data_IF_258749739993
#
_entry.id   IF_258749739993
#
_cell.length_a   1.000
_cell.length_b   1.000
_cell.length_c   1.000
_cell.angle_alpha   90.00
_cell.angle_beta   90.00
_cell.angle_gamma   90.00
#
_symmetry.space_group_name_H-M   'P 1'
#
loop_
_entity.id
_entity.type
_entity.pdbx_description
1 polymer ?
#
# COMPACT_ATOMS: atom_id res chain seq x y z
N UNK A 1 0.55 55.16 40.12
CA UNK A 1 1.38 55.32 38.52
C UNK A 1 1.98 53.88 38.47
N UNK A 2 2.22 53.48 37.02
CA UNK A 2 1.23 51.72 36.67
C UNK A 2 3.11 51.30 36.84
N UNK A 3 2.90 50.30 37.10
CA UNK A 3 3.84 49.11 37.69
C UNK A 3 3.51 48.12 35.93
N UNK A 4 4.23 48.00 35.08
CA UNK A 4 4.61 47.15 34.26
C UNK A 4 4.77 45.70 34.75
N UNK A 5 3.93 44.79 34.16
CA UNK A 5 3.64 43.26 34.26
C UNK A 5 4.04 42.57 33.00
N UNK A 6 4.96 42.02 32.11
CA UNK A 6 4.88 41.25 31.14
C UNK A 6 4.83 40.24 31.19
N UNK A 7 3.97 39.40 31.38
CA UNK A 7 3.85 38.40 31.15
C UNK A 7 5.02 37.51 30.04
N UNK A 8 5.98 36.92 30.39
CA UNK A 8 6.46 35.99 28.71
C UNK A 8 5.76 34.74 29.00
N UNK A 9 5.39 34.58 27.76
CA UNK A 9 4.81 33.54 26.91
C UNK A 9 5.84 32.62 26.74
N UNK A 10 5.31 31.51 27.57
CA UNK A 10 5.97 29.43 27.13
C UNK A 10 5.43 29.33 25.92
N UNK A 11 6.73 29.67 24.85
CA UNK A 11 6.79 28.88 23.70
C UNK A 11 6.83 27.51 24.04
N UNK A 12 6.19 26.09 24.39
CA UNK A 12 5.98 24.64 24.22
C UNK A 12 6.95 24.58 22.86
N UNK A 13 8.33 23.98 22.70
CA UNK A 13 8.93 23.56 22.29
C UNK A 13 8.61 21.82 21.57
N UNK A 14 7.51 21.61 20.89
CA UNK A 14 7.00 20.11 20.57
C UNK A 14 8.41 19.10 20.35
N UNK A 15 8.66 18.67 21.13
CA UNK A 15 9.15 17.38 21.02
C UNK A 15 9.05 16.29 19.91
N UNK A 16 9.91 17.04 18.23
CA UNK A 16 10.06 16.25 16.86
C UNK A 16 10.37 14.66 17.74
N UNK A 17 9.55 13.87 17.92
CA UNK A 17 9.48 12.12 17.09
C UNK A 17 10.74 11.77 16.19
N UNK A 18 11.92 12.03 16.71
CA UNK A 18 12.85 11.81 15.15
C UNK A 18 12.41 10.07 14.47
N UNK A 19 11.68 9.63 13.57
CA UNK A 19 11.39 8.66 12.88
C UNK A 19 12.94 8.18 12.88
N UNK A 20 13.73 7.23 13.17
CA UNK A 20 14.80 6.44 12.83
C UNK A 20 14.46 6.23 11.33
N UNK A 21 15.77 7.18 10.73
CA UNK A 21 16.12 6.34 9.10
C UNK A 21 16.75 5.49 9.21
N UNK A 22 15.43 4.06 8.72
CA UNK A 22 16.93 3.01 8.28
C UNK A 22 17.42 3.09 7.10
N UNK A 23 18.41 3.26 7.87
CA UNK A 23 19.97 3.02 7.15
C UNK A 23 19.70 1.89 5.70
N UNK A 24 19.44 2.60 4.73
CA UNK A 24 19.26 2.07 3.48
C UNK A 24 20.81 1.14 3.03
N UNK A 25 21.13 -0.28 3.12
CA UNK A 25 21.72 -0.89 2.29
C UNK A 25 21.61 -0.87 1.00
N UNK A 26 22.17 -0.68 0.10
CA UNK A 26 21.95 -1.20 -1.32
C UNK A 26 21.89 -2.47 -1.84
N UNK A 27 20.79 -2.50 -2.52
CA UNK A 27 20.40 -3.91 -3.56
C UNK A 27 19.89 -5.42 -2.32
N UNK A 28 18.50 -5.05 -2.13
CA UNK A 28 17.61 -6.25 -1.74
C UNK A 28 16.24 -5.83 -1.50
N UNK A 29 15.57 -6.84 -2.19
CA UNK A 29 14.01 -6.34 -2.05
C UNK A 29 13.87 -7.05 -0.61
N UNK A 30 12.98 -6.21 0.49
CA UNK A 30 12.77 -6.72 1.39
C UNK A 30 11.49 -6.03 1.74
N UNK A 31 10.61 -7.12 1.11
CA UNK A 31 9.03 -6.92 1.68
C UNK A 31 8.81 -7.49 3.00
N UNK A 32 8.81 -6.69 4.20
CA UNK A 32 7.98 -7.59 5.28
C UNK A 32 6.29 -7.77 5.39
N UNK A 33 5.74 -8.76 5.29
CA UNK A 33 4.59 -9.05 5.73
C UNK A 33 4.10 -8.69 7.16
N UNK A 34 3.06 -7.11 6.54
CA UNK A 34 2.44 -6.87 8.10
C UNK A 34 1.05 -7.75 8.24
N UNK A 35 1.10 -8.98 9.16
CA UNK A 35 0.04 -10.02 8.96
C UNK A 35 -0.94 -9.86 9.66
N UNK A 36 -2.15 -8.95 9.26
CA UNK A 36 -3.71 -8.79 9.67
C UNK A 36 -4.16 -9.75 9.29
N UNK A 37 -4.52 -10.59 10.38
CA UNK A 37 -5.66 -11.94 10.10
C UNK A 37 -6.51 -12.40 10.54
N UNK A 38 -7.56 -13.18 9.18
CA UNK A 38 -8.75 -14.03 9.29
C UNK A 38 -8.16 -15.40 8.46
N UNK A 39 -8.94 -16.58 8.30
CA UNK A 39 -8.55 -17.71 7.96
C UNK A 39 -8.88 -18.41 6.87
N UNK A 40 -9.56 -17.74 5.43
CA UNK A 40 -10.15 -18.20 3.91
C UNK A 40 -8.96 -17.85 3.28
N UNK A 41 -7.96 -17.46 3.05
CA UNK A 41 -6.75 -16.82 2.24
C UNK A 41 -6.33 -18.32 1.25
N UNK A 42 -6.44 -19.54 1.84
CA UNK A 42 -5.80 -19.79 1.67
C UNK A 42 -4.46 -20.50 2.66
N UNK A 43 -3.53 -21.53 2.40
CA UNK A 43 -2.25 -21.39 3.37
C UNK A 43 -1.70 -19.80 2.80
N UNK A 44 -1.39 -19.21 4.27
CA UNK A 44 -1.00 -18.02 4.26
C UNK A 44 0.83 -18.15 4.05
N UNK A 45 1.30 -18.85 4.01
CA UNK A 45 2.79 -18.65 3.66
C UNK A 45 2.79 -19.12 2.00
N UNK A 46 1.92 -19.66 1.64
CA UNK A 46 1.70 -19.73 0.23
C UNK A 46 1.27 -18.83 -0.54
N UNK A 47 -0.14 -17.99 0.43
CA UNK A 47 0.29 -17.07 -0.42
C UNK A 47 0.75 -15.88 -0.77
N UNK A 48 1.44 -15.29 0.85
CA UNK A 48 2.41 -14.32 0.65
C UNK A 48 3.69 -14.63 -0.73
N UNK A 49 3.75 -15.42 -0.29
CA UNK A 49 4.79 -16.34 -1.52
C UNK A 49 4.55 -15.89 -2.93
N UNK A 50 3.11 -16.26 -3.15
CA UNK A 50 2.66 -16.31 -5.02
C UNK A 50 2.50 -14.96 -5.05
N UNK A 51 2.35 -13.54 -3.90
CA UNK A 51 2.21 -12.48 -4.03
C UNK A 51 4.00 -12.38 -3.98
N UNK A 52 4.56 -12.19 -3.63
CA UNK A 52 5.89 -11.94 -3.38
C UNK A 52 6.69 -12.28 -4.95
N UNK A 53 6.69 -13.38 -5.49
CA UNK A 53 6.56 -13.68 -6.69
C UNK A 53 6.30 -13.09 -8.17
N UNK A 54 4.94 -12.71 -7.98
CA UNK A 54 4.21 -11.87 -8.75
C UNK A 54 5.00 -10.44 -8.89
N UNK A 55 4.61 -10.06 -7.74
CA UNK A 55 5.80 -8.67 -7.38
C UNK A 55 6.93 -8.15 -8.01
N UNK A 56 7.90 -9.53 -7.44
CA UNK A 56 9.06 -9.71 -8.04
C UNK A 56 9.05 -9.50 -9.06
N UNK A 57 8.40 -9.98 -10.26
CA UNK A 57 8.31 -10.62 -11.76
C UNK A 57 8.61 -9.33 -12.24
N UNK A 58 6.54 -8.44 -11.70
CA UNK A 58 6.85 -6.93 -12.32
C UNK A 58 7.59 -5.91 -11.84
N UNK A 59 8.42 -6.06 -10.67
CA UNK A 59 9.51 -5.10 -10.66
C UNK A 59 10.18 -5.36 -11.45
N UNK A 60 10.79 -6.60 -11.52
CA UNK A 60 11.86 -6.76 -12.89
C UNK A 60 11.66 -5.89 -14.46
N UNK A 61 10.05 -6.25 -14.36
CA UNK A 61 9.81 -5.96 -16.22
C UNK A 61 10.17 -4.08 -16.04
N UNK A 62 9.22 -3.71 -14.70
CA UNK A 62 9.20 -1.81 -14.58
C UNK A 62 10.71 -1.38 -14.90
N UNK A 63 11.53 -1.98 -13.86
CA UNK A 63 12.86 -1.80 -13.59
C UNK A 63 13.73 -1.37 -15.29
N UNK A 64 13.56 -2.45 -15.90
CA UNK A 64 14.09 -2.51 -17.34
C UNK A 64 13.25 -1.08 -18.22
N UNK A 65 12.27 -0.37 -17.83
CA UNK A 65 11.41 0.82 -18.31
C UNK A 65 12.45 1.95 -18.39
N UNK A 66 13.38 2.55 -19.05
CA UNK A 66 13.72 3.67 -19.29
C UNK A 66 13.13 4.96 -19.04
N UNK A 67 13.51 5.76 -17.72
CA UNK A 67 13.30 6.95 -17.64
C UNK A 67 11.54 8.04 -17.34
N UNK A 68 10.84 7.26 -17.08
CA UNK A 68 9.39 7.90 -16.82
C UNK A 68 8.84 6.92 -15.59
N UNK A 69 9.30 7.19 -14.55
CA UNK A 69 8.54 6.84 -13.42
C UNK A 69 6.91 6.76 -12.93
N UNK A 70 6.46 7.74 -13.49
CA UNK A 70 4.63 7.79 -13.66
C UNK A 70 4.71 6.68 -14.74
N UNK A 71 4.75 6.37 -15.55
CA UNK A 71 4.68 5.12 -16.76
C UNK A 71 5.01 3.29 -15.59
N UNK A 72 6.37 3.75 -14.79
CA UNK A 72 6.44 2.10 -13.93
C UNK A 72 5.38 2.39 -12.83
N UNK A 73 5.20 3.71 -12.46
CA UNK A 73 4.23 3.25 -11.41
C UNK A 73 2.57 2.61 -11.81
N UNK A 74 2.46 3.19 -12.62
CA UNK A 74 1.12 2.78 -13.54
C UNK A 74 1.18 1.47 -13.94
N UNK A 75 2.34 0.96 -14.74
CA UNK A 75 2.48 -0.24 -15.14
C UNK A 75 2.26 -0.77 -13.76
N UNK A 76 3.52 -1.25 -12.81
CA UNK A 76 3.59 -1.60 -11.59
C UNK A 76 2.18 -1.88 -10.68
N UNK A 77 1.41 -1.01 -10.71
CA UNK A 77 0.06 -1.11 -10.12
C UNK A 77 -0.84 -1.91 -10.76
N UNK A 78 -1.00 -1.75 -11.78
CA UNK A 78 -2.28 -2.39 -12.67
C UNK A 78 -1.82 -3.71 -13.38
N UNK A 79 -0.39 -3.77 -13.37
CA UNK A 79 0.08 -5.69 -13.85
C UNK A 79 -0.43 -6.22 -12.40
N UNK A 80 0.68 -5.74 -11.18
CA UNK A 80 0.53 -6.43 -9.87
C UNK A 80 -1.03 -6.91 -9.49
N UNK A 81 -2.25 -5.55 -9.46
CA UNK A 81 -3.68 -5.80 -9.35
C UNK A 81 -4.53 -6.44 -10.08
N UNK A 82 -4.03 -7.03 -11.15
CA UNK A 82 -4.51 -8.22 -12.68
C UNK A 82 -3.86 -9.41 -11.89
N UNK A 83 -2.56 -9.30 -12.27
CA UNK A 83 -1.76 -10.60 -11.90
C UNK A 83 -1.93 -11.71 -10.51
N UNK A 84 -2.24 -10.58 -9.70
CA UNK A 84 -2.40 -11.23 -7.41
C UNK A 84 -4.12 -11.42 -8.35
N UNK A 85 -4.68 -10.75 -8.85
CA UNK A 85 -6.78 -11.61 -8.68
C UNK A 85 -6.20 -12.80 -9.65
N UNK A 86 -5.65 -12.57 -10.64
CA UNK A 86 -5.29 -14.02 -11.64
C UNK A 86 -4.90 -15.45 -10.58
N UNK A 87 -4.37 -14.91 -9.54
CA UNK A 87 -3.88 -15.69 -8.41
C UNK A 87 -4.66 -16.58 -7.28
N UNK A 88 -5.32 -15.50 -7.12
CA UNK A 88 -6.45 -15.54 -6.02
C UNK A 88 -8.05 -15.09 -6.66
N UNK A 89 -8.69 -16.14 -7.24
CA UNK A 89 -10.22 -16.04 -8.11
C UNK A 89 -10.77 -15.94 -7.04
N UNK A 90 -11.75 -14.88 -6.90
CA UNK A 90 -13.35 -14.82 -6.20
C UNK A 90 -12.83 -14.24 -4.86
N UNK A 91 -11.43 -12.94 -4.81
CA UNK A 91 -11.03 -12.15 -3.82
C UNK A 91 -10.87 -10.99 -4.56
N UNK A 92 -10.99 -10.05 -4.10
CA UNK A 92 -11.02 -8.53 -4.30
C UNK A 92 -9.26 -8.32 -3.91
N UNK A 93 -8.75 -7.54 -4.97
CA UNK A 93 -7.23 -7.22 -5.38
C UNK A 93 -7.39 -5.02 -5.06
N UNK A 94 -6.40 -4.96 -4.04
CA UNK A 94 -6.39 -3.73 -4.14
C UNK A 94 -4.78 -3.38 -4.12
N UNK A 95 -4.11 -2.78 -4.93
CA UNK A 95 -2.87 -2.42 -4.61
C UNK A 95 -2.45 -0.74 -4.36
N UNK A 96 -2.00 -0.05 -3.58
CA UNK A 96 -2.09 1.29 -2.93
C UNK A 96 -0.93 1.36 -2.53
N UNK A 97 -0.32 2.86 -2.76
CA UNK A 97 0.73 3.87 -2.32
C UNK A 97 0.47 4.91 -1.34
N UNK A 98 -1.53 5.19 -0.96
CA UNK A 98 -1.33 6.28 -0.17
C UNK A 98 -2.43 5.97 0.90
N UNK A 99 -2.55 6.54 2.09
CA UNK A 99 -3.58 5.72 2.62
C UNK A 99 -5.04 5.42 2.85
N UNK A 100 -5.49 4.47 3.67
CA UNK A 100 -6.73 4.12 3.18
C UNK A 100 -6.90 3.31 4.74
N UNK A 101 -8.46 3.04 4.68
CA UNK A 101 -8.71 2.31 5.81
C UNK A 101 -9.26 0.78 5.15
N UNK A 102 -9.42 -0.37 6.16
CA UNK A 102 -10.32 -1.73 5.74
C UNK A 102 -11.18 -1.91 7.04
N UNK A 103 -12.37 -1.85 6.90
CA UNK A 103 -13.11 -1.85 7.68
C UNK A 103 -13.86 -3.25 7.34
N UNK A 104 -14.81 -4.34 8.26
CA UNK A 104 -15.65 -5.48 8.09
C UNK A 104 -14.51 -6.92 8.52
N UNK A 105 -15.54 -7.73 8.52
CA UNK A 105 -15.10 -8.77 9.29
C UNK A 105 -14.69 -10.15 8.16
N UNK A 106 -15.08 -9.42 7.22
CA UNK A 106 -13.96 -10.93 5.92
C UNK A 106 -12.24 -10.71 5.65
N UNK A 107 -12.10 -11.73 5.33
CA UNK A 107 -10.47 -12.15 5.39
C UNK A 107 -10.14 -11.28 4.47
N UNK A 108 -8.70 -10.88 5.06
CA UNK A 108 -7.74 -9.94 4.59
C UNK A 108 -6.50 -10.21 5.02
N UNK A 109 -5.02 -10.62 3.77
CA UNK A 109 -3.76 -10.38 3.25
C UNK A 109 -3.03 -9.25 2.88
N UNK A 110 -2.53 -8.49 3.91
CA UNK A 110 -1.52 -7.27 3.29
C UNK A 110 -0.26 -7.75 3.01
N UNK A 111 -0.21 -7.06 1.81
CA UNK A 111 1.67 -7.60 1.53
C UNK A 111 2.60 -6.02 1.08
N UNK A 112 3.05 -5.57 1.66
CA UNK A 112 3.78 -4.10 2.01
C UNK A 112 5.10 -4.78 0.86
N UNK A 113 5.01 -3.61 -0.22
CA UNK A 113 6.57 -4.03 -1.03
C UNK A 113 6.92 -2.69 -1.50
N UNK A 114 8.13 -2.19 -2.05
CA UNK A 114 8.60 -1.38 -1.84
C UNK A 114 9.46 -1.46 -2.92
N UNK A 115 9.89 -0.22 -3.83
CA UNK A 115 11.07 -0.42 -5.16
C UNK A 115 11.23 0.61 -5.39
N UNK A 116 12.64 0.95 -5.55
CA UNK A 116 13.62 2.57 -5.81
C UNK A 116 13.01 3.02 -7.36
N UNK A 117 11.95 3.87 -7.45
CA UNK A 117 11.85 4.89 -8.16
C UNK A 117 13.19 5.78 -8.39
N UNK A 118 13.19 5.99 -9.89
CA UNK A 118 14.66 6.45 -10.31
C UNK A 118 15.00 8.11 -9.41
N UNK A 119 13.68 8.83 -9.41
CA UNK A 119 14.02 9.67 -8.28
C UNK A 119 13.88 9.65 -6.74
N UNK A 120 14.66 9.87 -5.90
CA UNK A 120 14.96 10.23 -4.95
C UNK A 120 14.60 10.03 -3.34
N UNK A 121 13.46 8.71 -3.52
CA UNK A 121 12.91 7.69 -2.45
C UNK A 121 12.21 6.37 -3.25
N UNK A 122 12.50 5.51 -2.17
CA UNK A 122 11.31 3.67 -2.55
C UNK A 122 10.20 4.43 -2.75
N UNK A 123 9.41 4.15 -3.55
CA UNK A 123 7.74 4.04 -3.19
C UNK A 123 7.16 2.57 -2.94
N UNK A 124 6.46 2.72 -1.85
CA UNK A 124 6.13 2.00 -0.93
C UNK A 124 4.77 1.54 -1.55
N UNK A 125 3.93 0.15 -2.19
CA UNK A 125 3.30 0.23 -2.00
C UNK A 125 2.28 -0.88 -1.37
N UNK A 126 0.90 -1.33 -0.50
CA UNK A 126 0.89 -2.47 0.05
C UNK A 126 -0.54 -2.90 -1.12
N UNK A 127 -0.24 -4.25 -1.33
CA UNK A 127 -1.09 -5.20 -1.92
C UNK A 127 -2.33 -6.19 -1.08
N UNK A 128 -2.99 -5.75 -1.10
CA UNK A 128 -4.14 -5.88 -0.26
C UNK A 128 -5.01 -6.86 -0.81
N UNK A 129 -5.22 -8.12 -0.51
CA UNK A 129 -6.46 -9.18 -1.12
C UNK A 129 -7.18 -9.29 0.17
N UNK A 130 -8.65 -9.59 -0.04
CA UNK A 130 -9.33 -9.48 0.35
C UNK A 130 -10.96 -10.42 0.38
N UNK A 131 -11.56 -11.24 1.27
CA UNK A 131 -12.90 -11.44 0.44
C UNK A 131 -14.30 -10.74 1.01
N UNK A 132 -15.67 -10.84 0.83
CA UNK A 132 -15.96 -10.60 1.71
C UNK A 132 -16.52 -11.16 3.33
N UNK A 133 -16.89 -10.40 3.97
CA UNK A 133 -18.04 -8.76 3.64
C UNK A 133 -16.70 -8.55 4.38
N UNK A 134 -16.26 -7.17 3.32
CA UNK A 134 -15.12 -6.14 3.42
C UNK A 134 -15.27 -4.77 2.97
N UNK A 135 -15.12 -3.91 3.36
CA UNK A 135 -14.87 -2.58 2.61
C UNK A 135 -13.51 -1.71 2.80
N UNK A 136 -12.72 -1.20 2.10
CA UNK A 136 -11.87 -1.08 1.54
C UNK A 136 -12.14 0.78 1.85
N UNK A 137 -11.20 2.25 2.16
CA UNK A 137 -12.25 3.22 1.82
C UNK A 137 -10.51 3.72 1.33
N UNK A 138 -9.66 4.35 0.34
CA UNK A 138 -8.97 5.28 -0.08
C UNK A 138 -8.82 6.50 0.48
N UNK A 139 -7.55 7.13 0.97
CA UNK A 139 -7.34 8.48 1.72
C UNK A 139 -6.40 9.21 1.38
N UNK A 140 -6.86 9.70 -0.48
CA UNK A 140 -6.05 10.23 -0.65
C UNK A 140 -6.67 10.34 -2.38
N UNK A 141 -6.19 10.95 -3.21
CA UNK A 141 -6.29 11.30 -4.69
C UNK A 141 -4.90 10.97 -5.07
N UNK A 142 -4.63 9.73 -5.44
CA UNK A 142 -3.46 9.25 -6.00
C UNK A 142 -3.02 8.58 -7.74
N UNK A 143 -4.32 9.05 -8.50
CA UNK A 143 -4.21 8.63 -9.78
C UNK A 143 -3.90 7.01 -10.21
N UNK A 144 -3.67 6.38 -11.35
CA UNK A 144 -3.74 5.10 -11.33
C UNK A 144 -2.13 4.47 -11.22
N UNK A 145 -1.61 5.99 -11.15
CA UNK A 145 -0.06 5.58 -10.68
C UNK A 145 0.43 5.21 -9.07
N UNK A 146 -0.90 5.32 -8.32
CA UNK A 146 -0.94 5.27 -6.64
C UNK A 146 -1.90 4.30 -6.69
N UNK A 147 -2.66 3.66 -7.20
CA UNK A 147 -3.41 2.56 -6.63
C UNK A 147 -4.62 1.89 -7.98
N UNK A 148 -4.65 0.54 -7.77
CA UNK A 148 -5.45 -0.15 -8.99
C UNK A 148 -6.02 -0.98 -8.00
N UNK A 149 -7.05 -1.40 -8.84
CA UNK A 149 -7.96 -2.86 -8.04
C UNK A 149 -8.64 -3.75 -9.34
N UNK A 150 -8.95 -5.11 -8.59
CA UNK A 150 -9.47 -6.09 -9.42
C UNK A 150 -10.08 -6.44 -8.49
N UNK A 151 -12.37 -6.18 -8.56
CA UNK A 151 -12.29 -6.52 -7.23
C UNK A 151 -13.64 -7.55 -7.97
N UNK A 152 -14.31 -8.57 -6.93
CA UNK A 152 -15.23 -9.05 -6.87
C UNK A 152 -16.14 -9.43 -7.70
N UNK A 153 -17.07 -10.01 -8.54
CA UNK A 153 -18.56 -9.52 -9.26
C UNK A 153 -19.75 -9.19 -7.82
N UNK A 154 -19.21 -9.44 -6.65
CA UNK A 154 -20.41 -9.04 -5.25
C UNK A 154 -19.77 -7.80 -4.85
N UNK A 155 -18.68 -7.17 -5.46
CA UNK A 155 -18.68 -5.66 -5.11
C UNK A 155 -18.67 -4.70 -4.96
N UNK A 156 -18.80 -3.66 -5.10
CA UNK A 156 -19.25 -2.11 -5.64
C UNK A 156 -17.80 -1.06 -5.41
N UNK A 157 -17.69 -0.43 -6.60
CA UNK A 157 -16.52 0.62 -6.58
C UNK A 157 -16.51 1.61 -7.04
N UNK A 158 -16.74 2.80 -5.72
CA UNK A 158 -17.20 4.26 -6.37
C UNK A 158 -16.28 5.26 -5.75
N UNK A 159 -15.41 5.66 -6.20
CA UNK A 159 -14.28 6.78 -6.35
C UNK A 159 -12.77 6.74 -5.26
N UNK A 160 -13.09 5.29 -5.33
CA UNK A 160 -11.79 4.59 -4.28
C UNK A 160 -12.50 4.40 -2.89
N UNK A 161 -13.84 4.20 -3.04
CA UNK A 161 -14.81 3.20 -1.91
C UNK A 161 -15.18 1.85 -2.73
N UNK A 162 -14.39 0.77 -1.98
CA UNK A 162 -14.92 -0.33 -2.30
C UNK A 162 -15.45 -1.23 -1.08
N UNK A 163 -16.51 -1.90 -1.74
CA UNK A 163 -17.94 -2.38 -0.59
C UNK A 163 -18.11 -3.87 -0.86
N UNK A 164 -17.71 -4.84 -0.48
CA UNK A 164 -18.15 -5.94 -0.46
C UNK A 164 -18.94 -6.79 0.36
N UNK A 165 -20.23 -6.99 0.16
CA UNK A 165 -20.79 -7.51 0.68
C UNK A 165 -21.50 -9.22 0.96
#
# INVERSE_FOLDING_TARGET
MVRLSSALAFLAMGTSILANPIAAKPGNFEGSPDLVTRADIGDKSSAVGAIGDVVNKVVKLVQGMIDKDIERRQAFTQKVAREVADKFPGQSVIVCNVGYSLTGSGDQLVYSTSYNAKVGSDVTFDVIVFKSPKTFDRQGDGGYENWAFYVDSSCTENGGHVECL
#
